data_IF_040947710191
#
_entry.id   IF_040947710191
#
_cell.length_a   1.000
_cell.length_b   1.000
_cell.length_c   1.000
_cell.angle_alpha   90.00
_cell.angle_beta   90.00
_cell.angle_gamma   90.00
#
_symmetry.space_group_name_H-M   'P 1'
#
loop_
_entity.id
_entity.type
_entity.pdbx_description
1 polymer ?
#
# COMPACT_ATOMS: atom_id res chain seq x y z
N UNK A 1 13.76 -2.93 6.94
CA UNK A 1 11.92 -2.79 5.86
C UNK A 1 12.57 -2.51 4.86
N UNK A 2 11.97 -3.29 3.49
CA UNK A 2 12.20 -3.16 2.05
C UNK A 2 10.56 -2.27 1.43
N UNK A 3 9.93 -2.86 1.78
CA UNK A 3 8.33 -2.13 1.22
C UNK A 3 8.12 -0.72 1.77
N UNK A 4 8.18 0.43 1.27
CA UNK A 4 7.91 1.88 1.93
C UNK A 4 6.51 1.81 2.15
N UNK A 5 6.14 2.85 3.08
CA UNK A 5 4.59 3.01 3.40
C UNK A 5 4.22 3.44 2.34
N UNK A 6 2.52 3.22 2.16
CA UNK A 6 1.68 3.39 1.28
C UNK A 6 1.69 4.63 1.40
N UNK A 7 1.30 5.56 0.15
CA UNK A 7 1.12 7.34 -0.04
C UNK A 7 0.05 7.73 0.91
N UNK A 8 0.24 8.71 1.32
CA UNK A 8 -1.23 9.05 1.51
C UNK A 8 -2.16 9.98 0.53
N UNK A 9 -2.94 9.71 -0.01
CA UNK A 9 -3.95 10.18 -1.08
C UNK A 9 -4.55 11.10 -0.18
N UNK A 10 -4.46 12.28 -1.26
CA UNK A 10 -5.09 13.99 -0.91
C UNK A 10 -6.46 13.87 -1.66
N UNK A 11 -7.20 15.08 -0.79
CA UNK A 11 -8.40 15.02 -1.64
C UNK A 11 -8.38 16.06 -2.44
N UNK A 12 -9.51 15.69 -3.89
CA UNK A 12 -9.17 16.24 -4.76
C UNK A 12 -9.99 18.25 -4.63
N UNK A 13 -10.51 18.83 -3.42
CA UNK A 13 -11.24 19.61 -3.31
C UNK A 13 -10.54 20.14 -2.46
N UNK A 14 -10.40 21.80 -2.38
CA UNK A 14 -9.94 22.37 -1.46
C UNK A 14 -10.90 22.25 0.14
N UNK A 15 -10.24 22.76 1.33
CA UNK A 15 -11.06 23.38 2.20
C UNK A 15 -11.79 24.56 2.17
N UNK A 16 -13.06 24.62 2.59
CA UNK A 16 -13.47 25.62 2.72
C UNK A 16 -13.27 26.72 3.56
N UNK A 17 -13.59 27.49 4.00
CA UNK A 17 -13.61 28.43 5.14
C UNK A 17 -13.66 28.10 6.62
N UNK A 18 -14.83 27.50 6.60
CA UNK A 18 -14.93 26.52 8.14
C UNK A 18 -13.43 25.73 8.57
N UNK A 19 -12.84 25.31 7.30
CA UNK A 19 -11.32 24.97 7.84
C UNK A 19 -11.56 23.24 7.89
N UNK A 20 -12.94 22.63 7.87
CA UNK A 20 -13.80 21.26 7.76
C UNK A 20 -14.17 20.87 6.89
N UNK A 21 -15.06 21.40 5.90
CA UNK A 21 -15.53 21.02 5.28
C UNK A 21 -14.85 20.89 3.91
N UNK A 22 -15.41 20.11 2.65
CA UNK A 22 -14.39 20.29 1.20
C UNK A 22 -15.55 21.29 0.72
N UNK A 23 -15.11 22.38 -0.20
CA UNK A 23 -15.47 23.48 -1.22
C UNK A 23 -15.68 22.60 -2.44
N UNK A 24 -16.46 22.17 -2.44
CA UNK A 24 -16.69 21.26 -3.96
C UNK A 24 -16.74 21.65 -5.04
N UNK A 25 -16.27 21.69 -5.89
CA UNK A 25 -15.94 22.43 -7.53
C UNK A 25 -14.56 23.50 -7.55
N UNK A 26 -13.92 23.59 -5.84
CA UNK A 26 -12.85 24.47 -5.65
C UNK A 26 -11.60 23.16 -6.08
N UNK A 27 -10.74 23.04 -7.10
CA UNK A 27 -9.75 21.98 -6.86
C UNK A 27 -8.69 22.91 -5.94
N UNK A 28 -8.36 21.96 -4.92
CA UNK A 28 -6.87 21.76 -4.61
C UNK A 28 -5.38 22.75 -5.34
N UNK A 29 -5.53 21.81 -6.26
CA UNK A 29 -4.24 22.04 -6.76
C UNK A 29 -4.50 22.48 -8.43
N UNK A 30 -4.31 23.79 -8.73
CA UNK A 30 -4.81 24.12 -10.08
C UNK A 30 -4.41 23.16 -11.16
N UNK A 31 -3.18 22.27 -11.34
CA UNK A 31 -2.45 22.02 -12.27
C UNK A 31 -3.48 20.08 -12.53
N UNK A 32 -4.27 20.37 -11.35
CA UNK A 32 -5.16 18.75 -11.70
C UNK A 32 -6.01 19.27 -12.34
N UNK A 33 -6.75 19.92 -12.79
CA UNK A 33 -7.51 20.67 -14.09
C UNK A 33 -6.84 20.29 -14.65
N UNK A 34 -5.71 19.89 -15.75
CA UNK A 34 -5.18 19.85 -16.51
C UNK A 34 -4.96 18.08 -16.70
N UNK A 35 -5.81 17.53 -16.27
CA UNK A 35 -5.62 16.17 -16.26
C UNK A 35 -6.92 15.77 -16.79
N UNK A 36 -6.70 15.10 -17.78
CA UNK A 36 -7.74 14.73 -19.19
C UNK A 36 -8.71 13.36 -18.80
N UNK A 37 -7.99 12.68 -18.27
CA UNK A 37 -8.67 11.42 -17.88
C UNK A 37 -8.09 10.90 -16.30
N UNK A 38 -9.64 10.14 -15.90
CA UNK A 38 -9.57 9.92 -14.53
C UNK A 38 -9.29 7.78 -14.67
N UNK A 39 -8.47 7.09 -13.81
CA UNK A 39 -9.46 5.97 -13.64
C UNK A 39 -9.85 6.06 -11.83
N UNK A 40 -10.96 5.99 -11.71
CA UNK A 40 -11.84 5.98 -10.23
C UNK A 40 -12.50 4.51 -9.91
N UNK A 41 -11.68 4.33 -9.02
CA UNK A 41 -12.17 2.86 -8.31
C UNK A 41 -12.74 3.05 -7.04
N UNK A 42 -13.83 2.03 -6.41
CA UNK A 42 -14.12 1.98 -5.07
C UNK A 42 -13.17 2.51 -4.16
N UNK A 43 -13.96 3.23 -3.34
CA UNK A 43 -12.59 3.65 -2.16
C UNK A 43 -13.14 2.54 -1.04
N UNK A 44 -12.39 1.79 -0.81
CA UNK A 44 -12.85 0.22 0.32
C UNK A 44 -12.57 0.88 1.80
N UNK A 45 -13.12 1.15 2.80
CA UNK A 45 -13.10 1.41 4.00
C UNK A 45 -12.92 0.39 4.70
N UNK A 46 -11.38 0.10 4.97
CA UNK A 46 -10.75 -0.37 5.76
C UNK A 46 -9.37 -0.31 6.18
N UNK A 47 -8.14 -1.01 6.04
CA UNK A 47 -7.01 -0.89 6.42
C UNK A 47 -5.91 -1.12 5.60
N UNK A 48 -4.60 -0.57 4.93
CA UNK A 48 -3.81 -0.33 3.90
C UNK A 48 -2.67 -1.66 4.62
N UNK A 49 -3.35 -2.44 3.71
CA UNK A 49 -2.29 -3.95 4.12
C UNK A 49 -1.32 -4.01 2.70
N UNK A 50 0.06 -3.73 3.29
CA UNK A 50 1.42 -4.25 1.96
C UNK A 50 1.80 -5.99 2.36
N UNK A 51 1.97 -6.54 0.77
CA UNK A 51 2.77 -7.50 1.04
C UNK A 51 3.39 -7.49 -0.07
N UNK A 52 4.41 -8.24 0.02
CA UNK A 52 5.95 -7.64 -0.16
C UNK A 52 6.74 -9.03 -0.95
N UNK A 53 7.19 -9.27 -1.93
CA UNK A 53 8.55 -10.45 -1.68
C UNK A 53 9.93 -9.72 -1.45
N UNK A 54 10.18 -10.01 -0.68
CA UNK A 54 11.94 -9.86 -0.33
C UNK A 54 12.95 -10.65 -0.11
N UNK A 55 14.02 -10.53 -0.20
CA UNK A 55 15.20 -11.25 0.14
C UNK A 55 15.01 -11.50 1.68
N UNK A 56 15.16 -12.73 2.14
CA UNK A 56 15.10 -12.57 3.44
C UNK A 56 16.58 -12.15 4.60
N UNK A 57 15.93 -11.28 5.34
CA UNK A 57 17.66 -10.89 6.07
C UNK A 57 17.64 -11.32 7.19
N UNK A 58 19.03 -12.32 6.92
CA UNK A 58 19.77 -13.30 7.68
C UNK A 58 20.15 -14.46 7.13
N UNK A 59 20.44 -14.16 5.37
CA UNK A 59 21.24 -14.62 4.98
C UNK A 59 22.32 -14.14 4.22
N UNK A 60 23.66 -14.11 5.33
CA UNK A 60 24.74 -13.32 4.28
C UNK A 60 24.96 -13.93 2.95
N UNK A 61 24.69 -12.42 2.47
CA UNK A 61 25.15 -12.58 0.65
C UNK A 61 26.33 -13.46 0.28
N UNK A 62 27.54 -13.34 1.61
CA UNK A 62 28.87 -13.56 1.10
C UNK A 62 28.88 -15.63 0.91
N UNK A 63 28.00 -16.35 1.50
CA UNK A 63 28.18 -18.19 0.97
C UNK A 63 26.51 -18.05 0.42
N UNK A 64 25.70 -17.47 0.13
CA UNK A 64 24.42 -18.29 -1.27
C UNK A 64 23.41 -17.13 -1.32
N UNK A 65 22.49 -16.76 -2.54
CA UNK A 65 21.54 -15.97 -2.33
C UNK A 65 20.51 -15.98 -1.11
N UNK A 66 20.28 -14.64 -0.90
CA UNK A 66 19.09 -14.75 0.35
C UNK A 66 17.80 -15.79 -0.52
N UNK A 67 17.30 -16.66 0.59
CA UNK A 67 16.03 -16.92 -0.18
C UNK A 67 15.00 -15.58 -0.11
N UNK A 68 14.24 -15.94 -0.42
CA UNK A 68 13.08 -15.15 -1.04
C UNK A 68 11.98 -14.95 0.47
N UNK A 69 11.37 -14.20 0.30
CA UNK A 69 10.18 -14.33 1.62
C UNK A 69 9.19 -13.61 1.54
N UNK A 70 7.72 -14.01 1.78
CA UNK A 70 6.64 -12.79 1.13
C UNK A 70 6.83 -11.89 2.85
N UNK A 71 6.40 -10.97 2.88
CA UNK A 71 6.46 -10.02 4.16
C UNK A 71 5.39 -9.48 4.34
N UNK A 72 4.73 -8.99 5.41
CA UNK A 72 3.49 -8.49 5.65
C UNK A 72 3.57 -7.15 6.44
N UNK A 73 2.76 -6.00 5.63
CA UNK A 73 3.27 -4.85 6.32
C UNK A 73 1.74 -4.31 6.99
N UNK A 74 1.26 -3.98 7.80
CA UNK A 74 -0.14 -3.08 8.43
C UNK A 74 0.24 -1.65 7.39
N UNK A 75 -0.86 -0.51 8.21
CA UNK A 75 -0.38 0.66 8.09
C UNK A 75 0.52 1.35 8.77
N UNK A 76 1.14 0.86 9.22
CA UNK A 76 2.35 1.50 9.96
C UNK A 76 3.20 0.12 10.29
N UNK A 77 4.67 0.32 10.54
CA UNK A 77 5.14 -0.79 10.36
C UNK A 77 5.15 -1.68 11.85
N UNK A 78 4.68 -0.87 13.43
CA UNK A 78 3.94 -1.09 14.20
C UNK A 78 2.40 -1.36 14.24
N UNK A 79 1.99 -1.36 13.63
CA UNK A 79 0.51 -1.54 13.68
C UNK A 79 0.37 -2.98 13.40
N UNK A 80 -0.37 -3.76 14.56
CA UNK A 80 -0.56 -4.60 14.65
C UNK A 80 -1.68 -5.59 13.65
N UNK A 81 -2.09 -6.68 12.50
CA UNK A 81 -2.70 -7.10 11.78
C UNK A 81 -3.70 -7.94 12.78
N UNK A 82 -5.03 -8.08 12.40
CA UNK A 82 -5.85 -8.97 13.43
C UNK A 82 -5.88 -10.38 12.72
N UNK A 83 -5.53 -11.50 13.12
CA UNK A 83 -5.01 -12.66 13.37
C UNK A 83 -5.54 -13.53 11.94
N UNK A 84 -7.68 -13.19 11.75
CA UNK A 84 -7.68 -14.09 10.87
C UNK A 84 -7.49 -13.60 9.13
N UNK A 85 -7.33 -11.93 9.46
CA UNK A 85 -6.46 -11.32 8.21
C UNK A 85 -4.94 -11.73 7.78
N UNK A 86 -4.33 -12.08 8.55
CA UNK A 86 -3.16 -12.32 8.68
C UNK A 86 -3.14 -14.00 8.11
N UNK A 87 -3.69 -14.82 8.79
CA UNK A 87 -3.95 -15.98 8.01
C UNK A 87 -4.64 -16.40 6.68
N UNK A 88 -5.33 -15.68 6.22
CA UNK A 88 -6.06 -15.55 5.10
C UNK A 88 -5.16 -14.76 3.67
N UNK A 89 -4.37 -13.87 4.32
CA UNK A 89 -3.09 -13.28 3.46
C UNK A 89 -2.20 -14.13 3.40
N UNK A 90 -2.04 -15.03 4.47
CA UNK A 90 -0.31 -16.18 4.34
C UNK A 90 -1.56 -17.18 3.37
N UNK A 91 -2.47 -17.69 3.65
CA UNK A 91 -2.94 -18.61 2.57
C UNK A 91 -2.74 -18.25 1.23
N UNK A 92 -3.03 -16.80 0.89
CA UNK A 92 -3.42 -16.50 -0.03
C UNK A 92 -2.20 -16.33 -1.17
N UNK A 93 -1.45 -15.85 -0.37
CA UNK A 93 -0.15 -14.61 -0.65
C UNK A 93 1.28 -15.90 -0.46
N UNK A 94 1.26 -16.79 -1.12
CA UNK A 94 2.13 -17.84 -1.09
C UNK A 94 3.30 -17.65 -1.73
N UNK A 95 4.79 -18.12 -1.14
CA UNK A 95 6.23 -17.41 -2.02
C UNK A 95 5.45 -18.40 -3.98
N UNK A 96 4.67 -19.56 -3.90
CA UNK A 96 4.97 -20.01 -4.92
C UNK A 96 4.12 -19.08 -5.68
N UNK A 97 2.77 -18.46 -5.33
CA UNK A 97 2.32 -17.56 -6.62
C UNK A 97 2.99 -16.09 -6.45
N UNK A 98 3.49 -15.71 -5.38
CA UNK A 98 3.72 -14.27 -5.60
C UNK A 98 5.10 -14.37 -6.61
N UNK A 99 5.88 -15.59 -6.95
CA UNK A 99 7.26 -15.60 -7.61
C UNK A 99 6.31 -15.51 -9.29
N UNK A 100 5.35 -15.92 -9.68
CA UNK A 100 4.81 -16.23 -10.77
C UNK A 100 4.43 -14.54 -10.98
N UNK A 101 4.32 -14.17 -10.12
CA UNK A 101 3.79 -12.62 -10.80
C UNK A 101 4.57 -11.81 -11.40
N UNK A 102 5.80 -12.13 -11.45
CA UNK A 102 7.05 -11.42 -11.52
C UNK A 102 7.88 -11.94 -12.63
N UNK A 103 6.66 -12.84 -13.47
CA UNK A 103 7.49 -12.73 -14.98
C UNK A 103 6.78 -11.80 -16.11
#
# INVERSE_FOLDING_TARGET
>A
MSAPPYPKIENLYARAADGKSLDVGVLRRETTGLIRTWLATEKIDGTNIRISLEPYKGATELIKPAPWVVQYYGRTNKAQMPDFIQEYLEAAFTLKNMRLLWR
#
